data_IF_243409523333
#
_entry.id   IF_243409523333
#
_cell.length_a   1.000
_cell.length_b   1.000
_cell.length_c   1.000
_cell.angle_alpha   90.00
_cell.angle_beta   90.00
_cell.angle_gamma   90.00
#
_symmetry.space_group_name_H-M   'P 1'
#
loop_
_entity.id
_entity.type
_entity.pdbx_description
1 polymer ?
#
# COMPACT_ATOMS: atom_id res chain seq x y z
N UNK A 1 16.29 19.12 -19.95
CA UNK A 1 14.83 17.51 -20.04
C UNK A 1 15.50 16.92 -18.55
N UNK A 2 14.54 17.28 -17.29
CA UNK A 2 14.89 16.54 -16.36
C UNK A 2 14.20 15.18 -16.42
N UNK A 3 14.77 14.47 -16.27
CA UNK A 3 14.37 13.04 -16.67
C UNK A 3 13.66 12.38 -15.20
N UNK A 4 12.18 12.68 -15.05
CA UNK A 4 11.50 11.77 -13.89
C UNK A 4 12.20 10.75 -13.92
N UNK A 5 12.22 10.58 -12.03
CA UNK A 5 12.57 8.94 -11.74
C UNK A 5 11.66 7.98 -12.10
N UNK A 6 12.00 6.57 -12.67
CA UNK A 6 11.34 5.73 -12.10
C UNK A 6 10.50 5.01 -10.97
N UNK A 7 9.26 5.22 -10.91
CA UNK A 7 8.50 4.39 -10.06
C UNK A 7 9.44 3.88 -9.14
N UNK A 8 9.44 3.88 -7.52
CA UNK A 8 9.39 3.08 -6.47
C UNK A 8 8.38 2.05 -5.88
N UNK A 9 8.73 1.01 -5.16
CA UNK A 9 7.69 0.70 -4.20
C UNK A 9 7.59 1.95 -3.04
N UNK A 10 6.38 2.05 -2.83
CA UNK A 10 6.36 3.01 -1.23
C UNK A 10 5.73 2.29 -0.21
N UNK A 11 4.57 1.59 -0.13
CA UNK A 11 4.07 0.61 0.11
C UNK A 11 2.87 -0.08 0.26
N UNK A 12 3.09 -1.32 0.99
CA UNK A 12 1.75 -2.74 0.65
C UNK A 12 0.77 -2.21 1.56
N UNK A 13 -0.39 -2.65 1.21
CA UNK A 13 -1.33 -2.38 2.00
C UNK A 13 -2.18 -3.57 2.54
N UNK A 14 -2.40 -3.88 3.78
CA UNK A 14 -2.77 -5.21 4.35
C UNK A 14 -3.56 -4.88 5.45
N UNK A 15 -4.87 -5.16 4.26
CA UNK A 15 -6.39 -4.57 4.85
C UNK A 15 -7.09 -5.33 6.29
N UNK A 16 -7.26 -5.05 6.81
CA UNK A 16 -8.37 -5.87 8.08
C UNK A 16 -9.58 -5.38 8.93
N UNK A 17 -10.72 -6.22 9.14
CA UNK A 17 -11.41 -5.85 9.67
C UNK A 17 -11.45 -5.55 11.28
N UNK A 18 -9.83 -5.77 11.94
CA UNK A 18 -9.54 -6.05 13.38
C UNK A 18 -7.98 -5.31 12.90
N UNK A 19 -7.88 -4.02 13.15
CA UNK A 19 -6.13 -3.88 13.36
C UNK A 19 -5.00 -4.43 14.48
N UNK A 20 -5.96 -4.71 15.80
CA UNK A 20 -4.92 -5.19 16.97
C UNK A 20 -4.91 -6.64 17.16
N UNK A 21 -5.81 -7.42 16.14
CA UNK A 21 -5.30 -8.86 16.20
C UNK A 21 -4.76 -8.89 15.62
N UNK A 22 -4.97 -8.01 13.78
CA UNK A 22 -3.78 -8.40 13.13
C UNK A 22 -2.46 -7.95 12.96
N UNK A 23 -2.21 -7.09 14.02
CA UNK A 23 -1.11 -6.47 14.47
C UNK A 23 -0.15 -7.81 15.48
N UNK A 24 -1.08 -8.41 16.20
CA UNK A 24 -0.50 -9.36 16.95
C UNK A 24 -0.25 -10.41 16.26
N UNK A 25 -1.07 -11.06 15.32
CA UNK A 25 -0.69 -12.13 14.60
C UNK A 25 0.83 -11.66 13.86
N UNK A 26 0.59 -10.56 13.21
CA UNK A 26 1.92 -9.88 12.18
C UNK A 26 3.41 -9.76 13.23
N UNK A 27 3.04 -9.53 14.16
CA UNK A 27 4.12 -9.50 15.33
C UNK A 27 4.91 -11.19 15.61
N UNK A 28 3.91 -12.29 15.68
CA UNK A 28 4.28 -13.37 15.94
C UNK A 28 4.93 -14.16 14.45
N UNK A 29 4.48 -13.60 13.73
CA UNK A 29 4.79 -14.27 12.38
C UNK A 29 6.53 -13.38 11.83
N UNK A 30 6.07 -12.29 11.95
CA UNK A 30 7.25 -11.06 11.20
C UNK A 30 8.10 -11.26 12.54
N UNK A 31 8.18 -11.11 13.62
CA UNK A 31 9.10 -11.27 14.91
C UNK A 31 9.14 -9.80 15.16
N UNK A 32 8.12 -8.86 14.61
CA UNK A 32 8.39 -7.51 15.11
C UNK A 32 7.08 -7.16 15.67
N UNK A 33 6.70 -5.95 16.58
CA UNK A 33 5.30 -5.09 16.47
C UNK A 33 5.44 -3.97 15.96
N UNK A 34 4.70 -4.13 15.01
CA UNK A 34 4.09 -2.79 14.43
C UNK A 34 3.83 -1.27 14.87
N UNK A 35 4.78 -0.58 14.41
CA UNK A 35 4.88 0.89 14.94
C UNK A 35 3.09 1.67 15.05
N UNK A 36 2.72 2.53 15.75
CA UNK A 36 1.72 3.19 15.23
C UNK A 36 1.72 3.95 14.42
N UNK A 37 0.84 4.16 13.49
CA UNK A 37 0.66 5.09 12.28
C UNK A 37 -0.01 6.64 12.86
N UNK A 38 -1.62 6.53 12.40
CA UNK A 38 -1.85 7.63 12.83
C UNK A 38 -3.63 7.15 12.20
N UNK A 39 -4.61 8.02 12.79
CA UNK A 39 -6.13 7.99 11.76
C UNK A 39 -6.09 8.28 10.43
N UNK A 40 -6.80 8.36 10.37
CA UNK A 40 -7.23 9.30 8.91
C UNK A 40 -8.66 9.72 9.41
N UNK A 41 -8.72 11.32 9.38
CA UNK A 41 -9.55 12.22 10.02
C UNK A 41 -10.78 11.89 8.31
N UNK A 42 -12.05 11.80 9.08
CA UNK A 42 -13.14 11.40 7.47
C UNK A 42 -13.15 10.41 6.94
N UNK A 43 -12.16 9.02 7.52
CA UNK A 43 -12.47 8.31 6.55
C UNK A 43 -12.46 6.93 7.62
N UNK A 44 -12.54 6.85 8.48
CA UNK A 44 -13.13 5.72 9.71
C UNK A 44 -12.12 4.74 9.60
N UNK A 45 -10.75 4.79 9.52
CA UNK A 45 -9.48 4.00 9.36
C UNK A 45 -8.33 4.84 10.13
N UNK A 46 -8.02 4.19 10.98
CA UNK A 46 -6.32 4.16 11.44
C UNK A 46 -5.58 2.85 10.47
N UNK A 47 -4.31 3.29 11.00
CA UNK A 47 -3.44 2.64 10.53
C UNK A 47 -2.11 2.29 11.29
N UNK A 48 -1.40 1.09 11.26
CA UNK A 48 0.11 0.41 11.86
C UNK A 48 0.76 0.65 11.17
N UNK A 49 2.31 0.38 11.20
CA UNK A 49 3.09 0.59 10.28
C UNK A 49 4.44 -0.34 10.70
N UNK A 50 4.87 -1.24 9.67
CA UNK A 50 6.12 -2.03 9.45
C UNK A 50 7.49 -1.36 7.76
N UNK A 51 8.68 -1.40 8.74
CA UNK A 51 9.10 -0.92 7.62
C UNK A 51 9.85 -2.09 7.23
N UNK A 52 9.84 -2.19 5.95
CA UNK A 52 9.95 -3.13 4.78
C UNK A 52 11.35 -3.28 3.86
N UNK A 53 11.61 -1.74 3.98
CA UNK A 53 13.03 -1.41 3.30
C UNK A 53 13.12 0.10 3.30
N UNK A 54 14.46 0.49 2.52
CA UNK A 54 14.48 2.03 2.56
C UNK A 54 13.79 3.22 2.11
N UNK A 55 12.55 3.82 2.76
CA UNK A 55 11.53 4.27 2.07
C UNK A 55 10.02 3.36 1.89
N UNK A 56 10.02 2.90 2.21
CA UNK A 56 8.96 1.05 1.82
C UNK A 56 8.95 1.08 3.50
N UNK A 57 7.14 0.80 3.42
CA UNK A 57 6.37 0.03 4.70
C UNK A 57 5.50 -0.63 4.32
N UNK A 58 5.02 -1.54 5.21
CA UNK A 58 3.98 -2.40 5.09
C UNK A 58 2.66 -1.15 5.63
N UNK A 59 1.60 -1.12 5.27
CA UNK A 59 0.96 -0.32 6.09
C UNK A 59 -0.32 -1.65 6.33
N UNK A 60 -0.59 -1.76 7.79
CA UNK A 60 -1.59 -2.24 8.11
C UNK A 60 -2.65 -1.46 8.66
N UNK A 61 -4.16 -1.26 7.54
CA UNK A 61 -4.80 -0.39 7.91
C UNK A 61 -7.02 -1.07 8.33
N UNK A 62 -7.45 -0.84 9.58
CA UNK A 62 -8.12 -0.67 9.80
C UNK A 62 -9.36 0.11 9.97
N UNK A 63 -10.89 -0.78 10.57
CA UNK A 63 -11.29 0.61 11.19
C UNK A 63 -10.83 1.21 12.45
N UNK A 64 -11.55 2.57 12.75
CA UNK A 64 -10.83 3.48 13.49
C UNK A 64 -11.98 3.11 14.34
N UNK A 65 -11.70 2.64 16.00
CA UNK A 65 -12.92 2.58 17.22
C UNK A 65 -13.26 4.29 17.45
N UNK A 66 -12.37 5.04 17.34
CA UNK A 66 -12.38 6.40 17.59
C UNK A 66 -13.20 7.55 16.50
N UNK A 67 -13.83 6.76 15.55
CA UNK A 67 -14.68 7.37 14.58
C UNK A 67 -15.76 6.47 14.36
N UNK A 68 -16.54 5.90 15.24
CA UNK A 68 -17.66 4.96 14.73
C UNK A 68 -18.33 5.28 14.03
N UNK A 69 -19.09 6.68 13.68
CA UNK A 69 -19.98 7.09 12.99
C UNK A 69 -19.50 7.09 11.47
N UNK A 70 -17.91 7.29 11.22
CA UNK A 70 -17.69 7.01 9.75
C UNK A 70 -17.30 5.95 9.35
N UNK A 71 -18.24 5.77 8.37
CA UNK A 71 -18.02 3.84 7.49
C UNK A 71 -16.87 3.86 7.08
N UNK A 72 -15.58 2.80 7.48
CA UNK A 72 -14.55 2.45 6.45
C UNK A 72 -14.66 2.64 5.28
N UNK A 73 -15.17 2.90 4.44
CA UNK A 73 -15.35 2.57 2.78
C UNK A 73 -14.30 2.62 1.97
N UNK A 74 -13.01 2.85 2.79
CA UNK A 74 -11.66 2.93 1.72
C UNK A 74 -10.80 1.12 2.26
N UNK A 75 -10.77 1.13 0.07
CA UNK A 75 -10.82 -0.64 0.35
C UNK A 75 -10.95 -1.34 0.62
N UNK A 76 -12.84 -1.19 0.71
CA UNK A 76 -13.83 -2.00 0.97
C UNK A 76 -13.45 -2.75 2.30
N UNK A 77 -13.08 -1.83 3.03
CA UNK A 77 -12.31 -2.99 4.41
C UNK A 77 -13.95 -3.12 5.31
N UNK A 78 -14.54 -2.61 5.50
CA UNK A 78 -15.95 -2.82 6.38
C UNK A 78 -16.52 -4.25 5.28
N UNK A 79 -16.13 -4.72 4.10
CA UNK A 79 -16.88 -6.46 3.61
C UNK A 79 -15.86 -7.15 4.07
N UNK A 80 -14.82 -6.65 4.55
CA UNK A 80 -13.51 -7.68 4.97
C UNK A 80 -13.98 -8.72 6.51
N UNK A 81 -13.91 -9.87 5.47
CA UNK A 81 -14.05 -10.70 6.69
C UNK A 81 -12.60 -11.41 7.52
N UNK A 82 -11.41 -11.03 6.83
CA UNK A 82 -10.12 -11.70 7.13
C UNK A 82 -9.07 -10.67 6.69
N UNK A 83 -7.96 -10.55 6.97
CA UNK A 83 -7.21 -9.69 6.68
C UNK A 83 -6.26 -10.40 5.26
N UNK A 84 -6.32 -8.81 4.43
CA UNK A 84 -5.35 -9.11 3.23
C UNK A 84 -4.68 -8.38 2.61
N UNK A 85 -3.85 -8.81 1.75
CA UNK A 85 -2.99 -7.74 0.95
C UNK A 85 -3.72 -7.27 0.19
N UNK A 86 -4.13 -5.54 -0.11
CA UNK A 86 -5.19 -5.27 -0.83
C UNK A 86 -5.11 -4.75 -1.88
N UNK A 87 -3.69 -3.97 -1.82
CA UNK A 87 -3.06 -2.63 -2.51
C UNK A 87 -1.71 -2.37 -2.68
N UNK A 88 -1.27 -1.82 -3.40
CA UNK A 88 0.46 -1.32 -2.90
C UNK A 88 0.58 -0.25 -3.60
N UNK A 89 1.40 0.63 -3.34
CA UNK A 89 1.56 2.24 -3.96
C UNK A 89 3.08 2.24 -4.31
N UNK A 90 3.23 3.24 -5.59
CA UNK A 90 4.61 3.76 -5.76
C UNK A 90 4.87 5.02 -5.98
N UNK A 91 5.96 5.31 -5.41
CA UNK A 91 6.35 6.71 -4.91
C UNK A 91 6.71 7.38 -6.72
N UNK A 92 6.18 8.87 -6.75
CA UNK A 92 7.02 9.30 -7.96
C UNK A 92 7.32 10.85 -6.94
N UNK A 93 8.18 11.21 -7.98
CA UNK A 93 8.75 12.88 -7.51
C UNK A 93 8.12 13.58 -7.90
N UNK A 94 6.84 13.91 -9.06
CA UNK A 94 5.92 14.69 -9.77
C UNK A 94 5.00 14.29 -9.73
N UNK A 95 4.02 13.85 -9.59
CA UNK A 95 2.95 12.86 -9.60
C UNK A 95 2.39 13.73 -10.78
N UNK A 96 1.56 15.07 -11.03
CA UNK A 96 1.20 15.52 -11.99
C UNK A 96 1.98 15.74 -13.22
N UNK A 97 3.07 15.39 -13.12
CA UNK A 97 4.00 15.80 -14.75
C UNK A 97 3.85 14.21 -15.28
N UNK A 98 3.77 13.21 -14.06
CA UNK A 98 4.22 11.73 -14.17
C UNK A 98 2.98 11.52 -14.75
N UNK A 99 1.85 11.58 -14.24
CA UNK A 99 0.44 11.38 -14.81
C UNK A 99 0.19 12.16 -16.00
N UNK A 100 0.83 13.60 -16.34
CA UNK A 100 0.75 13.97 -17.90
C UNK A 100 1.25 13.56 -18.99
N UNK A 101 2.75 12.49 -18.44
CA UNK A 101 3.36 11.56 -19.41
C UNK A 101 3.06 10.37 -19.93
N UNK A 102 2.44 9.74 -18.66
CA UNK A 102 2.31 8.29 -19.11
C UNK A 102 0.77 7.84 -19.89
N UNK A 103 1.11 7.16 -20.73
CA UNK A 103 -0.10 6.35 -21.86
C UNK A 103 -1.38 7.06 -21.07
N UNK A 104 -2.41 7.99 -22.12
CA UNK A 104 -3.91 8.28 -21.97
C UNK A 104 -4.47 6.88 -21.45
N UNK A 105 -3.85 6.07 -21.99
CA UNK A 105 -4.63 4.61 -21.54
C UNK A 105 -4.21 3.66 -19.99
N UNK A 106 -3.15 4.58 -19.61
CA UNK A 106 -3.05 4.34 -18.21
C UNK A 106 -4.22 4.37 -17.25
N UNK A 107 -4.89 3.70 -17.49
CA UNK A 107 -6.23 4.23 -16.19
C UNK A 107 -5.45 4.47 -14.88
N UNK A 108 -5.24 5.59 -14.34
CA UNK A 108 -4.86 6.09 -12.79
C UNK A 108 -5.78 6.54 -12.64
N UNK A 109 -6.45 6.70 -11.13
CA UNK A 109 -7.38 7.37 -10.40
C UNK A 109 -7.29 8.90 -10.66
N UNK A 110 -8.23 9.58 -10.05
CA UNK A 110 -8.23 11.11 -9.95
C UNK A 110 -7.04 11.51 -8.91
N UNK A 111 -6.24 12.46 -9.42
CA UNK A 111 -5.26 12.81 -8.11
C UNK A 111 -5.96 13.63 -6.84
N UNK A 112 -5.51 13.04 -5.61
CA UNK A 112 -6.45 13.42 -4.27
C UNK A 112 -5.37 13.85 -3.51
N UNK A 113 -5.27 15.10 -2.65
CA UNK A 113 -4.27 15.80 -1.42
C UNK A 113 -4.87 14.51 -0.45
N UNK A 114 -4.06 14.60 0.52
CA UNK A 114 -4.18 13.68 1.93
C UNK A 114 -3.41 14.30 3.05
N UNK A 115 -3.61 14.30 4.22
CA UNK A 115 -2.90 14.29 5.20
C UNK A 115 -3.28 13.78 6.37
N UNK A 116 -2.47 13.43 7.51
CA UNK A 116 -2.83 12.94 8.36
C UNK A 116 -1.58 13.73 9.29
N UNK A 117 -1.88 13.38 11.00
CA UNK A 117 -1.15 13.44 12.05
C UNK A 117 -0.51 12.28 12.33
N UNK A 118 0.84 12.28 12.47
CA UNK A 118 1.79 11.20 13.57
C UNK A 118 1.25 11.36 15.12
N UNK A 119 1.71 10.10 15.32
CA UNK A 119 1.67 10.28 16.88
C UNK A 119 2.04 11.29 18.15
N UNK A 120 3.07 11.83 17.05
CA UNK A 120 4.10 12.49 17.97
C UNK A 120 3.15 14.11 17.20
N UNK A 121 2.52 14.19 16.55
CA UNK A 121 1.98 15.51 16.50
C UNK A 121 2.60 15.67 15.09
N UNK A 122 3.37 15.60 14.39
CA UNK A 122 3.64 15.78 12.97
C UNK A 122 2.93 15.57 11.83
N UNK A 123 2.56 16.85 11.02
CA UNK A 123 1.18 16.44 9.64
C UNK A 123 2.61 15.86 8.69
N UNK A 124 2.04 14.69 8.45
CA UNK A 124 2.40 14.23 7.18
C UNK A 124 1.22 14.81 6.02
N UNK A 125 1.77 14.84 4.40
CA UNK A 125 1.05 15.04 3.47
C UNK A 125 1.39 15.11 2.45
N UNK A 126 0.69 14.43 1.43
CA UNK A 126 0.74 13.52 0.08
C UNK A 126 -0.54 14.21 -1.14
N UNK A 127 0.03 13.87 -1.99
CA UNK A 127 -1.35 14.09 -3.50
C UNK A 127 -0.76 12.33 -3.58
N UNK A 128 -1.95 11.60 -3.95
CA UNK A 128 -2.20 10.43 -4.34
C UNK A 128 -3.39 10.46 -5.69
N UNK A 129 -2.72 9.18 -6.40
CA UNK A 129 -4.31 8.67 -7.41
C UNK A 129 -5.21 7.74 -6.88
N UNK A 130 -6.79 8.17 -6.79
CA UNK A 130 -7.36 7.42 -6.32
C UNK A 130 -6.75 5.78 -6.32
N UNK A 131 -7.50 4.98 -5.64
CA UNK A 131 -6.52 3.34 -5.68
C UNK A 131 -7.64 3.19 -6.07
N UNK A 132 -7.53 1.84 -7.06
CA UNK A 132 -8.42 1.05 -8.08
C UNK A 132 -8.50 -0.48 -7.75
N UNK A 133 -9.69 -0.83 -7.33
CA UNK A 133 -9.92 -2.08 -7.12
C UNK A 133 -10.72 -2.90 -7.84
N UNK A 134 -9.75 -3.83 -8.55
CA UNK A 134 -10.83 -4.83 -9.70
C UNK A 134 -10.83 -6.17 -8.83
N UNK A 135 -12.34 -6.73 -8.68
CA UNK A 135 -12.84 -8.07 -7.74
C UNK A 135 -12.06 -7.76 -6.29
N UNK A 136 -11.79 -6.23 -6.30
CA UNK A 136 -11.78 -6.61 -4.48
C UNK A 136 -10.05 -6.47 -4.60
N UNK A 137 -9.32 -6.24 -5.50
CA UNK A 137 -7.74 -5.98 -5.25
C UNK A 137 -7.06 -5.22 -5.99
N UNK A 138 -6.33 -4.43 -5.76
CA UNK A 138 -5.35 -3.53 -6.60
C UNK A 138 -4.26 -3.54 -7.18
N UNK A 139 -4.35 -4.55 -8.13
CA UNK A 139 -2.94 -5.36 -8.60
C UNK A 139 -1.87 -3.91 -9.59
N UNK A 140 -2.92 -2.88 -9.76
CA UNK A 140 -2.36 -2.14 -10.56
C UNK A 140 -2.01 -0.95 -9.37
N UNK A 141 -1.28 -0.27 -9.02
CA UNK A 141 -0.87 0.34 -7.44
C UNK A 141 -1.08 1.37 -7.92
N UNK A 142 -1.59 2.52 -7.20
CA UNK A 142 -1.59 3.98 -6.93
C UNK A 142 -0.49 4.38 -6.95
N UNK A 143 -0.49 5.57 -7.56
CA UNK A 143 0.74 6.37 -7.18
C UNK A 143 0.69 7.82 -6.17
N UNK A 144 1.57 7.62 -5.54
CA UNK A 144 1.87 8.65 -4.30
C UNK A 144 3.20 9.73 -4.43
N UNK A 145 2.85 10.83 -3.87
CA UNK A 145 3.88 11.84 -3.65
C UNK A 145 4.29 12.45 -2.89
N UNK A 146 4.98 12.42 -1.79
CA UNK A 146 4.79 12.97 -0.66
C UNK A 146 5.39 14.35 -0.82
N UNK A 147 4.75 15.20 0.15
CA UNK A 147 4.68 16.90 -0.10
C UNK A 147 5.61 16.94 1.24
N UNK A 148 5.66 16.14 2.47
CA UNK A 148 6.84 16.29 3.68
C UNK A 148 7.63 15.84 3.63
N UNK A 149 9.11 16.49 4.11
CA UNK A 149 10.32 15.81 4.41
C UNK A 149 10.30 14.30 5.48
N UNK A 150 9.52 13.97 5.94
CA UNK A 150 9.51 12.69 6.37
C UNK A 150 8.93 11.92 5.72
N UNK A 151 9.39 10.38 5.93
CA UNK A 151 8.69 9.50 5.22
C UNK A 151 7.74 8.89 6.04
N UNK A 152 6.73 7.65 6.15
CA UNK A 152 6.61 6.89 7.19
C UNK A 152 7.27 6.08 7.98
N UNK A 153 8.16 5.50 6.76
CA UNK A 153 9.09 4.48 6.85
C UNK A 153 10.32 4.84 7.81
N UNK A 154 10.89 6.04 8.06
CA UNK A 154 11.55 6.79 8.79
C UNK A 154 11.21 6.40 10.34
N UNK A 155 9.86 6.51 10.63
CA UNK A 155 9.87 6.51 12.01
C UNK A 155 9.06 5.02 12.20
N UNK A 156 8.83 4.00 11.26
CA UNK A 156 8.11 3.09 11.22
C UNK A 156 9.47 1.82 12.22
N UNK A 157 8.67 0.89 12.44
CA UNK A 157 10.05 0.31 13.08
C UNK A 157 10.39 -0.99 11.63
N UNK A 158 11.88 -1.28 11.90
CA UNK A 158 12.86 -1.98 11.23
C UNK A 158 11.92 -3.67 10.86
N UNK A 159 11.37 -3.92 9.96
CA UNK A 159 10.81 -5.32 10.02
C UNK A 159 11.41 -6.21 9.17
N UNK A 160 11.18 -7.15 8.68
CA UNK A 160 12.05 -8.00 7.94
C UNK A 160 11.99 -7.41 6.52
N UNK A 161 12.56 -7.80 5.50
CA UNK A 161 12.61 -7.16 4.17
C UNK A 161 12.32 -7.78 3.37
N UNK A 162 11.17 -7.40 2.74
CA UNK A 162 10.50 -7.50 0.95
C UNK A 162 11.41 -8.24 0.75
N UNK A 163 11.39 -9.31 0.25
CA UNK A 163 12.07 -10.72 -1.06
C UNK A 163 11.41 -10.47 -2.69
N UNK A 164 10.22 -10.45 -2.02
CA UNK A 164 9.22 -9.97 -3.70
C UNK A 164 7.73 -9.73 -3.32
N UNK A 165 7.60 -8.81 -4.10
CA UNK A 165 5.96 -8.65 -4.97
C UNK A 165 5.86 -9.22 -6.01
N UNK A 166 4.88 -10.43 -5.96
CA UNK A 166 4.16 -10.56 -7.16
C UNK A 166 2.34 -10.81 -7.25
N UNK A 167 2.11 -10.62 -8.22
CA UNK A 167 0.63 -10.28 -8.88
C UNK A 167 0.57 -11.99 -9.57
N UNK A 168 -1.04 -12.58 -9.04
CA UNK A 168 -1.66 -13.57 -9.06
C UNK A 168 -2.78 -13.32 -10.17
N UNK A 169 -2.80 -13.33 -11.45
CA UNK A 169 -4.06 -13.25 -12.24
C UNK A 169 -4.74 -14.37 -13.12
N UNK A 170 -6.03 -14.64 -13.15
CA UNK A 170 -6.25 -15.31 -14.38
C UNK A 170 -5.94 -15.20 -16.13
N UNK A 171 -5.44 -13.84 -16.34
CA UNK A 171 -5.07 -13.27 -17.53
C UNK A 171 -3.58 -12.37 -16.96
N UNK A 172 -2.89 -13.07 -17.13
CA UNK A 172 -1.24 -12.18 -16.37
C UNK A 172 -1.17 -10.86 -17.45
N UNK A 173 -1.43 -11.36 -18.99
CA UNK A 173 -0.88 -9.97 -19.71
C UNK A 173 -1.98 -9.20 -19.98
N UNK A 174 -3.02 -9.15 -19.37
CA UNK A 174 -4.00 -7.81 -19.29
C UNK A 174 -3.17 -6.97 -18.27
N UNK A 175 -3.07 -7.17 -16.68
CA UNK A 175 -2.17 -6.70 -15.61
C UNK A 175 -1.00 -6.25 -16.59
N UNK A 176 0.01 -7.06 -16.86
CA UNK A 176 1.06 -6.59 -17.28
C UNK A 176 0.87 -5.34 -18.44
N UNK A 177 0.72 -5.33 -19.25
CA UNK A 177 0.57 -4.20 -19.99
C UNK A 177 0.06 -2.89 -19.26
N UNK A 178 -0.47 -3.04 -18.18
CA UNK A 178 -1.42 -1.90 -17.52
C UNK A 178 0.00 -1.64 -16.69
N UNK A 179 0.59 -2.60 -15.78
CA UNK A 179 2.18 -1.79 -15.41
C UNK A 179 3.08 -1.39 -16.33
N UNK A 180 2.83 -1.94 -17.41
CA UNK A 180 4.02 -1.68 -18.19
C UNK A 180 3.61 0.07 -18.36
N UNK A 181 2.42 0.14 -18.68
CA UNK A 181 2.32 1.94 -19.24
C UNK A 181 2.04 2.50 -17.87
N UNK A 182 2.68 2.31 -16.86
CA UNK A 182 3.14 3.24 -15.60
C UNK A 182 4.29 2.55 -15.15
N UNK A 183 5.28 2.40 -15.96
CA UNK A 183 7.05 1.94 -16.45
C UNK A 183 7.33 0.73 -15.18
N UNK A 184 6.21 0.18 -14.85
CA UNK A 184 6.68 -0.51 -13.81
C UNK A 184 6.64 -2.20 -14.20
N UNK A 185 7.27 -2.71 -13.60
CA UNK A 185 8.14 -4.15 -14.15
C UNK A 185 7.92 -5.30 -12.56
N UNK A 186 7.15 -5.73 -12.29
CA UNK A 186 6.30 -6.97 -11.34
C UNK A 186 6.46 -8.29 -11.61
N UNK A 187 6.69 -9.21 -10.51
CA UNK A 187 6.52 -10.77 -11.29
C UNK A 187 4.97 -10.88 -11.34
N UNK A 188 4.17 -11.39 -12.32
CA UNK A 188 3.13 -11.42 -12.56
C UNK A 188 2.84 -13.16 -12.73
N UNK A 189 1.74 -13.84 -12.53
CA UNK A 189 1.83 -15.44 -12.36
C UNK A 189 0.39 -15.99 -12.46
N UNK A 190 0.30 -16.55 -13.38
CA UNK A 190 -1.16 -17.09 -13.67
C UNK A 190 -1.62 -17.58 -12.55
N UNK A 191 -3.00 -17.43 -11.91
CA UNK A 191 -3.83 -17.93 -10.87
C UNK A 191 -5.21 -18.13 -10.92
N UNK A 192 -6.14 -18.36 -10.41
CA UNK A 192 -7.16 -18.75 -10.59
C UNK A 192 -7.74 -17.72 -10.02
N UNK A 193 -7.43 -16.84 -9.42
CA UNK A 193 -8.02 -15.50 -8.93
C UNK A 193 -7.41 -14.36 -8.53
N UNK A 194 -7.41 -13.04 -8.97
CA UNK A 194 -6.53 -11.95 -8.68
C UNK A 194 -5.73 -11.84 -7.44
N UNK A 195 -4.62 -11.82 -7.39
CA UNK A 195 -4.21 -11.45 -5.90
C UNK A 195 -2.82 -10.85 -5.98
N UNK A 196 -2.80 -9.77 -4.95
CA UNK A 196 -1.25 -10.04 -4.53
C UNK A 196 -0.83 -10.59 -3.99
N UNK A 197 0.63 -11.15 -3.97
CA UNK A 197 1.35 -11.89 -2.96
C UNK A 197 2.37 -11.43 -2.28
N UNK A 198 2.95 -10.76 -1.32
CA UNK A 198 4.47 -10.40 -0.93
C UNK A 198 5.36 -11.51 0.12
N UNK A 199 6.46 -12.04 -0.59
CA UNK A 199 7.28 -12.94 0.40
C UNK A 199 8.22 -11.78 1.29
N UNK A 200 8.28 -12.03 2.11
CA UNK A 200 9.16 -11.21 3.19
C UNK A 200 10.36 -12.00 4.54
N UNK A 201 11.30 -12.33 4.26
CA UNK A 201 12.19 -12.88 4.72
C UNK A 201 12.58 -13.26 6.37
N UNK A 202 12.29 -14.39 6.33
CA UNK A 202 11.70 -14.75 7.44
C UNK A 202 12.76 -15.62 8.43
N UNK A 203 13.13 -16.18 9.66
CA UNK A 203 14.03 -16.46 10.18
C UNK A 203 14.44 -17.71 9.71
N UNK A 204 13.49 -18.82 8.91
CA UNK A 204 13.96 -19.96 8.40
C UNK A 204 13.55 -19.93 7.02
N UNK A 205 12.28 -19.70 6.85
CA UNK A 205 11.39 -19.48 5.62
C UNK A 205 10.96 -18.07 5.31
N UNK A 206 10.56 -18.18 4.12
CA UNK A 206 9.46 -17.06 3.43
C UNK A 206 8.36 -16.73 4.03
N UNK A 207 8.09 -15.54 4.50
CA UNK A 207 6.47 -15.11 5.27
C UNK A 207 6.29 -14.52 3.97
N UNK A 208 4.77 -15.40 3.76
CA UNK A 208 3.66 -14.48 2.94
C UNK A 208 2.78 -14.08 3.43
N UNK A 209 2.88 -12.92 2.60
CA UNK A 209 0.93 -12.50 3.01
C UNK A 209 0.29 -12.46 1.68
N UNK A 210 -1.37 -12.36 1.55
CA UNK A 210 -2.13 -12.35 0.31
C UNK A 210 -3.24 -11.41 0.46
#
# INVERSE_FOLDING_TARGET
MWCLREPVLDHLVYATPNLDATCRDLEIRLGVRASAGGQHPGRGTHNALISIGPKAYLEIIGPDPMQPETRPVWFDIDKLTAPKLITWAVRIDDLEAFVKEISPNANVGAVRSGSRKTPEGTTLSWQLTEPQLIQGVGLVPFLIEWNSHQHPADSAITGPRLVQLRIEHPEPELIRKQLNSLRLEVAIEQGPNPALVASFEGAKDLIELR
#
